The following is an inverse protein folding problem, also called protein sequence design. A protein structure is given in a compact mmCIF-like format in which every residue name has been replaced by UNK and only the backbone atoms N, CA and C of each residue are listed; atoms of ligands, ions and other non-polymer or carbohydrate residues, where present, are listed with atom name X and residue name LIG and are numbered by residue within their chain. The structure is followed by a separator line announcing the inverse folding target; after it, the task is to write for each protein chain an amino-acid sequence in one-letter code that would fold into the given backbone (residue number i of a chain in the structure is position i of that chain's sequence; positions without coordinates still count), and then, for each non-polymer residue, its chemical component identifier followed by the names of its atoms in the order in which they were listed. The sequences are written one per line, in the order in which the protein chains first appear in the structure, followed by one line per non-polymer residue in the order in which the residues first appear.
data_IF_260174130700
#
_entry.id   IF_260174130700
#
_cell.length_a   1.000
_cell.length_b   1.000
_cell.length_c   1.000
_cell.angle_alpha   90.00
_cell.angle_beta   90.00
_cell.angle_gamma   90.00
#
_symmetry.space_group_name_H-M   'P 1'
#
loop_
_entity.id
_entity.type
_entity.pdbx_description
1 polymer ?
#
# COMPACT_ATOMS: atom_id res chain seq x y z
N UNK A 1 -2.18 6.99 -8.11
CA UNK A 1 -2.30 7.08 -7.11
C UNK A 1 -1.93 6.29 -6.07
N UNK A 2 -1.52 6.11 -4.99
CA UNK A 2 -0.65 5.28 -3.90
C UNK A 2 -1.10 4.56 -2.76
N UNK A 3 -1.01 3.25 -2.07
CA UNK A 3 -1.61 3.39 -0.83
C UNK A 3 0.09 3.33 0.01
N UNK A 4 -0.81 3.92 1.28
CA UNK A 4 0.34 4.26 2.29
C UNK A 4 0.98 3.00 2.97
N UNK A 5 2.45 3.19 3.28
CA UNK A 5 3.47 2.69 3.35
C UNK A 5 3.73 1.78 1.75
N UNK A 6 3.29 1.70 0.86
CA UNK A 6 3.78 0.93 -0.12
C UNK A 6 4.94 2.18 -0.90
N UNK A 7 5.80 1.19 -1.19
CA UNK A 7 6.84 1.79 -2.27
C UNK A 7 7.50 3.21 -1.82
N UNK A 8 7.81 3.65 -0.53
CA UNK A 8 7.98 4.96 0.03
C UNK A 8 9.67 5.64 -1.17
N UNK A 9 10.46 5.00 -1.46
CA UNK A 9 11.37 5.52 -2.81
C UNK A 9 11.20 6.05 -4.00
N UNK A 10 9.63 5.38 -4.73
CA UNK A 10 8.91 6.00 -5.61
C UNK A 10 8.35 7.33 -5.38
N UNK A 11 7.52 7.27 -4.15
CA UNK A 11 7.12 8.91 -4.07
C UNK A 11 8.25 9.99 -4.17
N UNK A 12 9.33 9.54 -3.16
CA UNK A 12 9.95 10.66 -3.30
C UNK A 12 11.10 11.07 -4.73
N UNK A 13 10.79 9.99 -5.68
CA UNK A 13 11.13 10.07 -6.66
C UNK A 13 10.22 10.94 -7.62
N UNK A 14 9.06 10.12 -7.71
CA UNK A 14 8.04 10.86 -8.82
C UNK A 14 7.54 12.65 -7.92
N UNK A 15 7.69 12.49 -6.55
CA UNK A 15 7.64 14.31 -6.21
C UNK A 15 9.15 14.96 -6.68
N UNK A 16 10.13 14.47 -7.03
CA UNK A 16 11.40 14.84 -7.50
C UNK A 16 11.29 15.33 -8.90
N UNK A 17 10.35 14.70 -9.44
CA UNK A 17 10.19 14.53 -11.11
C UNK A 17 9.37 16.17 -11.32
N UNK A 18 8.80 16.43 -10.10
CA UNK A 18 7.44 17.62 -10.17
C UNK A 18 5.71 17.04 -11.05
N UNK A 19 5.46 15.76 -10.19
CA UNK A 19 4.20 15.16 -10.14
C UNK A 19 3.40 15.09 -9.01
N UNK A 20 2.21 15.12 -9.52
CA UNK A 20 1.51 15.20 -7.90
C UNK A 20 1.23 13.89 -7.66
N UNK A 21 1.55 13.22 -6.08
CA UNK A 21 1.54 12.08 -5.90
C UNK A 21 0.29 11.95 -5.03
N UNK A 22 -0.72 11.61 -4.99
CA UNK A 22 -1.50 11.30 -4.32
C UNK A 22 -1.25 9.65 -3.17
N UNK A 23 -1.89 9.84 -2.47
CA UNK A 23 -1.85 9.19 -1.08
C UNK A 23 -2.82 8.89 -0.57
N UNK A 24 -3.07 7.35 -0.59
CA UNK A 24 -4.33 6.80 -0.03
C UNK A 24 -3.98 6.41 1.38
N UNK A 25 -4.50 7.02 2.75
CA UNK A 25 -4.24 7.04 4.26
C UNK A 25 -5.66 6.22 4.29
N UNK A 26 -5.51 5.14 5.01
CA UNK A 26 -7.07 4.71 5.70
C UNK A 26 -6.35 4.90 7.20
N UNK A 27 -7.97 5.64 7.94
CA UNK A 27 -7.47 6.31 9.49
C UNK A 27 -8.53 5.56 10.31
N UNK A 28 -8.78 5.71 11.51
CA UNK A 28 -9.71 5.18 12.36
C UNK A 28 -9.61 3.78 13.35
N UNK A 29 -10.29 3.67 14.47
CA UNK A 29 -10.28 2.27 15.21
C UNK A 29 -10.44 1.19 14.71
N UNK A 30 -10.84 0.80 13.78
CA UNK A 30 -11.60 -0.32 13.43
C UNK A 30 -10.27 -0.18 11.82
N UNK A 31 -9.61 -0.41 12.02
CA UNK A 31 -8.62 -0.83 11.01
C UNK A 31 -7.89 -2.38 10.98
N UNK A 32 -8.28 -3.00 11.76
CA UNK A 32 -8.33 -4.23 11.44
C UNK A 32 -9.51 -5.16 10.30
N UNK A 33 -10.56 -4.56 10.50
CA UNK A 33 -11.99 -4.90 9.70
C UNK A 33 -12.02 -3.98 8.44
N UNK A 34 -10.86 -2.92 8.21
CA UNK A 34 -10.84 -3.09 6.82
C UNK A 34 -9.45 -3.41 5.96
N UNK A 35 -8.70 -3.88 6.71
CA UNK A 35 -7.53 -4.55 6.15
C UNK A 35 -7.94 -6.41 6.09
N UNK A 36 -8.74 -6.83 6.41
CA UNK A 36 -8.88 -7.73 6.41
C UNK A 36 -9.86 -8.16 5.72
N UNK A 37 -10.66 -7.00 5.08
CA UNK A 37 -11.43 -6.83 4.05
C UNK A 37 -10.93 -6.86 2.77
N UNK A 38 -9.68 -6.11 2.41
CA UNK A 38 -9.24 -5.25 1.64
C UNK A 38 -8.14 -7.39 1.30
N UNK A 39 -7.80 -7.85 1.89
CA UNK A 39 -7.12 -9.41 1.96
C UNK A 39 -8.12 -9.74 1.10
N UNK A 40 -9.38 -10.29 1.91
CA UNK A 40 -10.03 -10.87 0.97
C UNK A 40 -10.93 -10.41 -0.47
N UNK A 41 -10.72 -9.34 -0.60
CA UNK A 41 -11.63 -8.71 -1.64
C UNK A 41 -10.21 -9.38 -3.39
N UNK A 42 -8.84 -9.48 -2.92
CA UNK A 42 -8.13 -10.52 -4.03
C UNK A 42 -7.38 -11.28 -3.45
N UNK A 43 -7.28 -12.53 -3.77
CA UNK A 43 -6.61 -14.13 -3.43
C UNK A 43 -4.64 -13.07 -3.70
N UNK A 44 -4.64 -12.74 -5.25
CA UNK A 44 -3.76 -12.01 -5.74
C UNK A 44 -2.75 -11.01 -4.35
N UNK A 45 -3.55 -10.25 -4.06
CA UNK A 45 -2.96 -9.52 -2.88
C UNK A 45 -1.73 -10.30 -1.64
N UNK A 46 -2.91 -11.26 -1.65
CA UNK A 46 -2.06 -12.26 -0.07
C UNK A 46 -0.72 -12.23 -0.67
N UNK A 47 -0.87 -13.54 -1.94
CA UNK A 47 0.57 -13.91 -2.82
C UNK A 47 1.82 -12.87 -2.70
N UNK A 48 1.02 -11.51 -3.18
CA UNK A 48 1.87 -10.44 -3.42
C UNK A 48 2.16 -9.79 -1.98
N UNK A 49 2.22 -9.83 -1.07
CA UNK A 49 1.99 -9.68 0.43
C UNK A 49 3.37 -10.89 1.13
N UNK A 50 3.22 -11.92 0.94
CA UNK A 50 3.51 -13.27 0.72
C UNK A 50 5.20 -13.25 0.55
N UNK A 51 5.05 -12.64 -1.05
CA UNK A 51 6.27 -12.57 -1.94
C UNK A 51 7.35 -11.13 -1.13
N UNK A 52 6.51 -10.24 -0.44
CA UNK A 52 7.58 -9.06 -0.10
C UNK A 52 8.19 -9.69 0.97
N UNK A 53 7.34 -10.23 2.12
CA UNK A 53 7.32 -11.00 3.12
C UNK A 53 8.76 -11.94 2.93
N UNK A 54 8.80 -12.60 2.34
CA UNK A 54 9.98 -13.64 2.24
C UNK A 54 11.12 -12.95 0.94
N UNK A 55 11.00 -11.65 0.50
CA UNK A 55 12.32 -11.16 -0.13
C UNK A 55 12.44 -10.05 0.78
N UNK A 56 12.86 -10.26 2.23
CA UNK A 56 13.91 -9.51 3.01
C UNK A 56 15.16 -8.82 2.20
#
# INVERSE_FOLDING_TARGET
QMLYGIRRHLWRELLRQGYRVRVYVPYGKQWYAYFMRRLAERPANLLFLARNLFRR
#
